data_IF_655553363415
#
_entry.id   IF_655553363415
#
_cell.length_a   1.000
_cell.length_b   1.000
_cell.length_c   1.000
_cell.angle_alpha   90.00
_cell.angle_beta   90.00
_cell.angle_gamma   90.00
#
_symmetry.space_group_name_H-M   'P 1'
#
loop_
_entity.id
_entity.type
_entity.pdbx_description
1 polymer ?
#
# COMPACT_ATOMS: atom_id res chain seq x y z
N UNK A 1 31.91 22.49 -1.25
CA UNK A 1 31.01 22.68 -0.13
C UNK A 1 29.70 20.99 -0.77
N UNK A 2 30.19 20.01 -0.65
CA UNK A 2 29.45 19.12 -1.50
C UNK A 2 29.39 17.67 -0.80
N UNK A 3 30.78 17.73 0.11
CA UNK A 3 30.85 16.37 1.09
C UNK A 3 29.76 16.51 2.19
N UNK A 4 28.99 17.01 2.71
CA UNK A 4 27.79 17.49 3.70
C UNK A 4 26.73 16.42 3.40
N UNK A 5 26.13 16.28 2.27
CA UNK A 5 24.82 15.59 1.72
C UNK A 5 25.09 14.18 1.45
N UNK A 6 26.53 13.80 1.36
CA UNK A 6 26.57 12.50 0.68
C UNK A 6 26.64 11.59 2.13
N UNK A 7 27.09 11.91 2.56
CA UNK A 7 27.25 11.25 4.44
C UNK A 7 26.09 11.34 5.20
N UNK A 8 25.37 12.55 4.65
CA UNK A 8 23.99 12.69 5.43
C UNK A 8 22.95 11.72 5.30
N UNK A 9 23.18 11.18 3.91
CA UNK A 9 21.65 9.68 2.83
C UNK A 9 22.68 8.59 3.18
N UNK A 10 24.26 8.28 3.48
CA UNK A 10 24.56 6.73 3.35
C UNK A 10 24.29 5.90 4.71
N UNK A 11 23.81 6.69 6.09
CA UNK A 11 23.69 6.29 7.13
C UNK A 11 21.89 5.97 7.32
N UNK A 12 21.25 7.26 6.50
CA UNK A 12 19.74 6.94 5.65
C UNK A 12 19.29 5.89 4.95
N UNK A 13 19.53 5.28 4.26
CA UNK A 13 19.36 4.36 3.61
C UNK A 13 19.69 2.87 4.36
N UNK A 14 20.46 2.15 5.03
CA UNK A 14 20.78 1.15 5.82
C UNK A 14 19.26 0.92 6.92
N UNK A 15 18.84 2.39 7.16
CA UNK A 15 18.04 2.13 8.74
C UNK A 15 16.84 1.94 7.94
N UNK A 16 16.10 2.81 6.47
CA UNK A 16 15.35 3.14 5.63
C UNK A 16 14.61 1.47 5.42
N UNK A 17 16.57 0.53 4.98
CA UNK A 17 16.16 -0.48 4.35
C UNK A 17 15.24 -1.59 5.62
N UNK A 18 16.03 -1.13 6.90
CA UNK A 18 15.67 -2.26 8.36
C UNK A 18 14.02 -1.88 8.36
N UNK A 19 13.28 -0.37 8.40
CA UNK A 19 12.39 -0.28 8.57
C UNK A 19 11.31 -1.18 7.58
N UNK A 20 11.52 -0.95 6.25
CA UNK A 20 11.19 -2.14 5.40
C UNK A 20 11.20 -3.61 5.30
N UNK A 21 12.70 -3.43 5.97
CA UNK A 21 12.14 -4.72 6.05
C UNK A 21 11.20 -5.66 7.16
N UNK A 22 11.60 -4.74 8.41
CA UNK A 22 10.45 -4.92 9.44
C UNK A 22 8.64 -4.86 9.13
N UNK A 23 8.86 -4.34 8.29
CA UNK A 23 7.24 -3.84 8.03
C UNK A 23 6.85 -5.09 6.50
N UNK A 24 7.69 -5.88 6.24
CA UNK A 24 7.35 -6.95 5.54
C UNK A 24 7.13 -8.21 6.43
N UNK A 25 8.29 -8.61 7.20
CA UNK A 25 8.84 -9.12 8.32
C UNK A 25 7.40 -9.40 9.56
N UNK A 26 6.52 -8.10 9.51
CA UNK A 26 5.37 -8.48 10.87
C UNK A 26 4.48 -8.46 9.66
N UNK A 27 3.81 -8.05 8.44
CA UNK A 27 2.98 -8.31 7.49
C UNK A 27 2.90 -9.61 7.14
N UNK A 28 4.20 -10.51 7.23
CA UNK A 28 3.95 -11.47 6.85
C UNK A 28 3.73 -12.42 7.81
N UNK A 29 4.42 -12.19 9.10
CA UNK A 29 3.95 -12.65 10.08
C UNK A 29 2.92 -13.11 10.84
N UNK A 30 2.45 -11.94 10.36
CA UNK A 30 0.66 -11.26 10.90
C UNK A 30 -0.13 -12.71 10.25
N UNK A 31 0.32 -12.89 8.90
CA UNK A 31 -0.69 -14.04 8.09
C UNK A 31 -0.47 -15.19 8.97
N UNK A 32 0.57 -15.94 9.35
CA UNK A 32 0.95 -17.40 9.75
C UNK A 32 0.14 -17.32 10.69
N UNK A 33 0.00 -16.24 12.06
CA UNK A 33 -0.77 -16.65 13.07
C UNK A 33 -2.16 -16.58 13.27
N UNK A 34 -2.49 -18.35 13.21
CA UNK A 34 -3.98 -18.33 13.44
C UNK A 34 -5.09 -17.46 13.47
N UNK A 35 -6.30 -17.41 13.13
CA UNK A 35 -7.10 -16.05 13.88
C UNK A 35 -8.33 -17.13 13.90
N UNK A 36 -9.11 -17.30 15.28
CA UNK A 36 -10.57 -18.02 15.01
C UNK A 36 -11.89 -17.18 13.90
N UNK A 37 -12.36 -17.73 12.82
CA UNK A 37 -13.09 -16.79 12.01
C UNK A 37 -12.81 -16.80 10.68
N UNK A 38 -13.58 -16.14 9.62
CA UNK A 38 -12.73 -15.96 8.61
C UNK A 38 -12.10 -14.14 8.12
N UNK A 39 -11.74 -13.48 9.20
CA UNK A 39 -11.56 -12.21 9.24
C UNK A 39 -10.16 -12.20 9.65
N UNK A 40 -9.39 -11.19 8.60
CA UNK A 40 -8.27 -11.35 9.27
C UNK A 40 -7.70 -10.00 10.06
N UNK A 41 -8.39 -10.32 11.33
CA UNK A 41 -8.09 -9.43 12.36
C UNK A 41 -6.49 -8.96 12.33
N UNK A 42 -5.55 -9.82 12.80
CA UNK A 42 -4.03 -9.81 13.08
C UNK A 42 -3.82 -8.86 11.87
N UNK A 43 -3.86 -9.25 10.73
CA UNK A 43 -3.50 -8.68 9.75
C UNK A 43 -4.07 -6.90 9.26
N UNK A 44 -5.23 -7.15 9.61
CA UNK A 44 -5.82 -5.27 9.67
C UNK A 44 -5.09 -4.84 10.95
N UNK A 45 -4.92 -5.17 11.97
CA UNK A 45 -3.89 -4.69 13.25
C UNK A 45 -2.86 -4.11 12.23
N UNK A 46 -1.74 -5.45 12.23
CA UNK A 46 -0.71 -5.01 11.80
C UNK A 46 -0.86 -3.79 10.24
N UNK A 47 -1.56 -4.09 9.65
CA UNK A 47 -1.57 -2.66 8.36
C UNK A 47 -2.54 -1.66 9.15
N UNK A 48 -3.01 -1.40 9.85
CA UNK A 48 -3.34 -0.18 10.71
C UNK A 48 -2.02 0.51 11.13
N UNK A 49 -0.93 -0.21 11.95
CA UNK A 49 -0.03 0.25 12.72
C UNK A 49 0.74 0.26 11.28
N UNK A 50 1.32 0.02 10.26
CA UNK A 50 2.09 0.19 9.38
C UNK A 50 1.52 1.83 8.63
N UNK A 51 0.26 1.80 8.83
CA UNK A 51 -0.10 3.20 8.11
C UNK A 51 0.17 3.97 9.11
N UNK A 52 -0.54 4.30 10.41
CA UNK A 52 0.26 5.03 11.58
C UNK A 52 1.28 5.18 11.49
N UNK A 53 2.36 4.20 11.57
CA UNK A 53 3.53 4.70 11.34
C UNK A 53 4.12 5.55 10.84
N UNK A 54 3.56 5.16 8.92
CA UNK A 54 3.54 6.08 7.85
C UNK A 54 3.24 7.47 7.94
N UNK A 55 1.87 7.82 8.59
CA UNK A 55 1.76 8.83 9.04
C UNK A 55 2.25 9.66 9.94
N UNK A 56 2.75 8.71 11.24
CA UNK A 56 3.56 9.43 11.96
C UNK A 56 5.18 9.90 11.68
N UNK A 57 5.54 9.28 10.78
CA UNK A 57 6.93 9.30 9.76
C UNK A 57 6.80 10.13 8.53
N UNK A 58 5.87 11.20 8.28
CA UNK A 58 5.64 11.55 7.25
C UNK A 58 6.42 11.96 6.19
N UNK A 59 6.86 11.03 4.90
CA UNK A 59 7.84 11.43 3.92
C UNK A 59 8.21 13.04 3.28
N UNK A 60 6.60 13.26 2.80
CA UNK A 60 6.55 14.30 1.74
C UNK A 60 6.40 15.68 2.98
N UNK A 61 6.68 16.82 1.70
CA UNK A 61 6.24 18.17 2.09
C UNK A 61 4.81 18.62 1.61
N UNK A 62 4.28 17.93 2.55
CA UNK A 62 2.69 18.69 1.98
C UNK A 62 1.77 19.09 3.23
N UNK A 63 0.67 19.38 2.74
CA UNK A 63 0.17 20.14 3.79
C UNK A 63 -0.66 19.09 4.77
N UNK A 64 -1.37 20.03 6.19
CA UNK A 64 -1.92 18.72 6.97
C UNK A 64 -3.09 18.35 6.13
N UNK A 65 -3.57 19.44 5.21
CA UNK A 65 -4.96 18.59 4.54
C UNK A 65 -4.20 17.31 3.49
N UNK A 66 -3.28 17.24 3.01
CA UNK A 66 -2.62 16.08 2.48
C UNK A 66 -1.99 15.11 3.82
N UNK A 67 -2.02 15.03 4.40
CA UNK A 67 -1.66 14.08 5.63
C UNK A 67 -3.28 13.88 6.00
N UNK A 68 -4.52 14.52 6.26
CA UNK A 68 -6.28 14.48 6.47
C UNK A 68 -6.57 13.48 5.58
N UNK A 69 -5.85 13.64 4.34
CA UNK A 69 -6.74 12.88 3.12
C UNK A 69 -5.99 11.41 3.19
N UNK A 70 -5.37 11.24 2.82
CA UNK A 70 -4.15 9.77 3.30
C UNK A 70 -5.12 9.62 4.56
N UNK A 71 -5.07 9.70 5.32
CA UNK A 71 -5.76 9.15 6.75
C UNK A 71 -7.03 8.49 6.11
N UNK A 72 -7.93 9.74 5.71
CA UNK A 72 -9.27 9.28 5.21
C UNK A 72 -9.40 7.93 4.03
N UNK A 73 -8.48 8.24 3.14
CA UNK A 73 -8.43 7.00 2.22
C UNK A 73 -7.94 5.44 3.02
N UNK A 74 -7.05 5.50 3.62
CA UNK A 74 -5.98 4.45 4.04
C UNK A 74 -7.36 3.90 5.05
N UNK A 75 -7.88 4.53 5.86
CA UNK A 75 -9.16 4.08 6.85
C UNK A 75 -10.32 3.40 6.24
N UNK A 76 -10.66 4.02 5.42
CA UNK A 76 -11.78 4.07 3.92
C UNK A 76 -11.58 2.45 3.02
N UNK A 77 -9.96 2.46 3.06
CA UNK A 77 -10.01 1.30 2.58
C UNK A 77 -9.61 0.27 3.03
N UNK A 78 -9.37 0.22 4.61
CA UNK A 78 -9.15 -1.14 5.59
C UNK A 78 -10.90 -1.42 5.85
N UNK A 79 -11.83 -0.62 5.99
CA UNK A 79 -12.87 -1.10 6.58
C UNK A 79 -13.50 -1.95 5.43
N UNK A 80 -13.38 -1.08 3.80
CA UNK A 80 -13.72 -2.38 3.43
C UNK A 80 -13.06 -3.81 2.57
N UNK A 81 -12.03 -3.74 3.81
CA UNK A 81 -11.45 -5.40 3.40
C UNK A 81 -12.37 -6.24 3.81
N UNK A 82 -13.38 -5.73 5.23
CA UNK A 82 -14.71 -6.68 6.00
C UNK A 82 -16.00 -6.23 5.44
N UNK A 83 -16.05 -4.91 4.83
CA UNK A 83 -17.34 -4.61 4.71
C UNK A 83 -17.48 -4.44 3.10
N UNK A 84 -18.32 -5.69 2.72
CA UNK A 84 -18.80 -6.02 1.71
C UNK A 84 -19.24 -4.82 0.73
N UNK A 85 -18.57 -4.25 -0.72
CA UNK A 85 -18.74 -3.27 -1.37
C UNK A 85 -19.76 -3.83 -2.35
N UNK A 86 -21.41 -3.06 -2.32
CA UNK A 86 -23.08 -3.38 -3.43
C UNK A 86 -21.99 -3.56 -4.97
N UNK A 87 -21.56 -4.99 -5.39
CA UNK A 87 -21.16 -5.00 -6.86
C UNK A 87 -22.63 -6.13 -7.35
N UNK A 88 -23.36 -5.44 -8.44
CA UNK A 88 -24.21 -6.18 -9.14
C UNK A 88 -23.28 -7.00 -9.60
N UNK A 89 -24.02 -7.93 -10.21
CA UNK A 89 -23.73 -9.24 -11.25
C UNK A 89 -22.29 -9.73 -11.08
N UNK A 90 -21.61 -10.31 -10.53
CA UNK A 90 -20.01 -10.86 -10.36
C UNK A 90 -19.89 -12.08 -11.21
N UNK A 91 -18.78 -12.17 -12.29
CA UNK A 91 -18.68 -12.79 -13.92
C UNK A 91 -18.85 -14.65 -12.06
N UNK A 92 -19.50 -15.45 -12.75
CA UNK A 92 -19.27 -16.94 -12.14
C UNK A 92 -18.48 -17.19 -11.55
N UNK A 93 -17.31 -17.09 -12.20
CA UNK A 93 -15.94 -17.55 -11.94
C UNK A 93 -15.41 -16.62 -10.65
N UNK A 94 -15.32 -15.99 -10.61
CA UNK A 94 -14.87 -14.95 -8.78
C UNK A 94 -16.10 -15.16 -7.81
N UNK A 95 -17.51 -15.91 -8.27
CA UNK A 95 -18.07 -16.37 -6.52
C UNK A 95 -17.39 -17.64 -6.30
N UNK A 96 -17.33 -17.16 -4.92
CA UNK A 96 -16.74 -18.37 -3.89
C UNK A 96 -17.39 -19.23 -3.66
N UNK A 97 -17.03 -20.72 -3.70
CA UNK A 97 -18.29 -22.19 -3.40
C UNK A 97 -18.58 -21.77 -2.76
N UNK A 98 -19.09 -20.96 -1.56
CA UNK A 98 -20.00 -20.57 -0.91
C UNK A 98 -21.10 -19.42 -1.67
N UNK A 99 -20.65 -19.02 -2.58
CA UNK A 99 -21.87 -18.20 -3.14
C UNK A 99 -21.81 -16.52 -2.35
N UNK A 100 -20.71 -16.70 -1.87
CA UNK A 100 -20.30 -15.07 -1.36
C UNK A 100 -19.52 -14.51 -2.44
N UNK A 101 -19.36 -13.31 -1.75
CA UNK A 101 -18.32 -12.22 -2.92
C UNK A 101 -17.33 -12.67 -2.43
N UNK A 102 -15.86 -12.74 -2.62
CA UNK A 102 -14.65 -12.40 -1.97
C UNK A 102 -14.36 -11.39 -1.73
N UNK A 103 -13.75 -10.92 -0.05
CA UNK A 103 -13.70 -9.62 0.33
C UNK A 103 -12.44 -8.75 -0.44
N UNK A 104 -11.51 -9.40 -1.21
CA UNK A 104 -10.80 -8.84 -1.98
C UNK A 104 -11.19 -8.23 -3.58
N UNK A 105 -12.32 -8.77 -3.54
CA UNK A 105 -13.12 -8.53 -4.93
C UNK A 105 -13.74 -7.15 -4.67
N UNK A 106 -14.90 -7.16 -3.62
CA UNK A 106 -15.49 -5.83 -3.06
C UNK A 106 -14.01 -5.00 -3.09
N UNK A 107 -12.67 -5.64 -2.30
CA UNK A 107 -12.11 -4.41 -2.35
C UNK A 107 -11.60 -3.92 -3.05
N UNK A 108 -10.82 -4.39 -3.96
CA UNK A 108 -11.14 -4.59 -5.70
C UNK A 108 -11.52 -3.04 -6.28
N UNK A 109 -12.75 -3.09 -6.24
CA UNK A 109 -13.65 -2.30 -6.59
C UNK A 109 -13.87 -0.74 -6.20
N UNK A 110 -13.54 -0.62 -5.01
CA UNK A 110 -13.39 0.14 -3.88
C UNK A 110 -12.29 1.20 -4.14
N UNK A 111 -11.19 -0.06 -4.16
CA UNK A 111 -10.08 0.76 -4.57
C UNK A 111 -10.13 1.50 -5.58
N UNK A 112 -10.46 1.08 -6.83
CA UNK A 112 -10.42 1.29 -8.08
C UNK A 112 -12.10 2.69 -7.57
N UNK A 113 -12.57 3.24 -7.04
CA UNK A 113 -13.35 4.27 -6.92
C UNK A 113 -12.65 5.44 -5.91
N UNK A 114 -11.91 4.73 -5.00
CA UNK A 114 -11.33 5.63 -4.24
C UNK A 114 -10.26 6.18 -5.26
N UNK A 115 -9.12 5.66 -6.00
CA UNK A 115 -8.39 6.34 -6.67
C UNK A 115 -8.60 7.29 -7.99
N UNK A 116 -9.91 6.78 -8.33
CA UNK A 116 -10.33 7.69 -8.96
C UNK A 116 -10.70 9.75 -8.30
N UNK A 117 -11.65 9.14 -7.04
CA UNK A 117 -12.10 10.47 -5.95
C UNK A 117 -10.97 10.99 -5.51
N UNK A 118 -9.63 10.34 -5.37
CA UNK A 118 -8.55 10.72 -5.04
C UNK A 118 -7.41 11.52 -5.69
N UNK A 119 -7.67 11.18 -7.24
CA UNK A 119 -7.52 11.63 -8.33
C UNK A 119 -8.11 13.52 -8.31
N UNK A 120 -9.66 13.29 -8.52
CA UNK A 120 -10.39 14.27 -8.63
C UNK A 120 -10.29 15.11 -7.43
N UNK A 121 -10.10 14.79 -6.21
CA UNK A 121 -9.94 15.51 -5.38
C UNK A 121 -8.43 16.44 -5.31
N UNK A 122 -7.58 15.55 -5.34
CA UNK A 122 -6.37 16.04 -5.25
C UNK A 122 -5.77 16.84 -6.47
N UNK A 123 -6.54 17.30 -7.67
CA UNK A 123 -6.18 17.86 -8.77
C UNK A 123 -7.54 19.17 -8.67
N UNK A 124 -8.93 18.68 -8.00
CA UNK A 124 -9.66 20.02 -7.75
C UNK A 124 -9.28 21.19 -6.81
N UNK A 125 -8.79 20.29 -5.81
CA UNK A 125 -8.13 21.02 -4.70
C UNK A 125 -6.79 22.33 -5.63
N UNK A 126 -6.10 21.63 -6.34
CA UNK A 126 -5.01 22.09 -6.92
C UNK A 126 -5.03 23.27 -7.86
N UNK A 127 -6.76 22.69 -8.56
CA UNK A 127 -7.39 24.27 -9.25
C UNK A 127 -7.68 25.51 -8.92
N UNK A 128 -8.19 24.82 -7.67
CA UNK A 128 -8.84 25.73 -6.35
C UNK A 128 -7.87 26.99 -5.91
N UNK A 129 -6.59 26.75 -5.93
CA UNK A 129 -5.67 27.82 -5.48
C UNK A 129 -5.50 28.98 -6.49
N UNK A 130 -5.13 29.92 -5.89
CA UNK A 130 -4.65 31.26 -6.49
C UNK A 130 -3.59 31.77 -6.79
N UNK A 131 -2.73 30.97 -5.92
CA UNK A 131 -1.16 31.05 -6.21
C UNK A 131 -0.65 29.46 -6.93
N UNK A 132 -0.18 29.15 -8.44
CA UNK A 132 -0.25 28.11 -8.85
C UNK A 132 1.67 27.57 -8.77
N UNK A 133 2.17 28.25 -7.44
CA UNK A 133 3.69 27.73 -7.81
C UNK A 133 4.05 26.10 -7.10
N UNK A 134 4.63 25.69 -7.84
CA UNK A 134 4.99 24.26 -7.48
C UNK A 134 3.77 23.39 -7.57
N UNK A 135 2.79 23.18 -9.09
CA UNK A 135 1.56 22.24 -8.70
C UNK A 135 2.00 20.75 -8.88
N UNK A 136 3.26 20.55 -9.95
CA UNK A 136 3.27 18.80 -10.46
C UNK A 136 3.67 18.50 -8.53
N UNK A 137 4.23 18.78 -8.15
CA UNK A 137 5.42 18.53 -6.91
C UNK A 137 4.53 18.29 -5.76
N UNK A 138 3.37 18.94 -5.74
CA UNK A 138 2.31 18.72 -4.68
C UNK A 138 1.41 17.81 -5.05
N UNK A 139 0.76 17.61 -6.16
CA UNK A 139 -0.26 16.71 -6.63
C UNK A 139 0.74 15.48 -6.11
N UNK A 140 2.10 14.96 -6.86
CA UNK A 140 3.07 13.88 -6.39
C UNK A 140 2.70 13.47 -5.04
N UNK A 141 2.76 14.26 -4.00
CA UNK A 141 3.05 14.39 -2.54
C UNK A 141 1.88 13.78 -2.18
N UNK A 142 0.30 14.38 -2.54
CA UNK A 142 -0.64 14.33 -2.40
C UNK A 142 -1.37 12.86 -2.92
N UNK A 143 -0.84 12.22 -4.40
CA UNK A 143 -1.38 11.04 -4.45
C UNK A 143 -0.65 10.07 -4.67
N UNK A 144 0.44 10.22 -4.07
CA UNK A 144 1.36 9.09 -3.89
C UNK A 144 1.78 8.28 -2.32
N UNK A 145 1.16 9.82 -1.15
CA UNK A 145 1.00 8.95 0.13
C UNK A 145 -0.73 8.40 0.06
N UNK A 146 -1.86 9.02 -0.80
CA UNK A 146 -2.83 8.79 -0.91
C UNK A 146 -3.26 7.24 -1.64
N UNK A 147 -2.23 7.00 -2.60
CA UNK A 147 -2.36 5.52 -3.26
C UNK A 147 -1.45 4.53 -2.21
N UNK A 148 -0.95 4.89 -1.87
CA UNK A 148 0.17 3.88 -0.66
C UNK A 148 -1.27 3.97 0.40
N UNK A 149 -1.81 4.72 0.83
CA UNK A 149 -2.49 4.82 1.90
C UNK A 149 -3.63 3.66 2.08
N UNK A 150 -4.26 3.83 0.44
CA UNK A 150 -5.24 2.85 -0.30
C UNK A 150 -4.47 1.47 -0.16
N UNK A 151 -3.41 1.45 -0.79
CA UNK A 151 -2.93 0.33 -0.92
C UNK A 151 -2.30 -0.85 -0.11
N UNK A 152 -1.83 0.03 1.33
CA UNK A 152 -1.59 -0.98 2.38
C UNK A 152 -2.86 -2.10 3.31
N UNK A 153 -4.21 -1.56 2.65
CA UNK A 153 -4.83 -2.59 3.07
C UNK A 153 -5.54 -3.88 2.47
N UNK A 154 -4.64 -4.07 0.84
CA UNK A 154 -4.40 -5.18 0.55
C UNK A 154 -3.44 -6.28 0.98
N UNK A 155 -2.52 -5.86 1.88
CA UNK A 155 -1.83 -6.91 2.74
C UNK A 155 -2.58 -7.96 3.13
N UNK A 156 -4.11 -7.61 3.61
CA UNK A 156 -5.15 -7.97 4.13
C UNK A 156 -5.51 -9.95 3.69
N UNK A 157 -5.07 -9.64 2.32
CA UNK A 157 -5.83 -11.19 1.44
C UNK A 157 -4.45 -11.46 1.00
N UNK A 158 -3.52 -11.57 1.89
CA UNK A 158 -2.03 -12.16 1.87
C UNK A 158 -2.19 -13.60 2.41
N UNK A 159 -3.14 -14.09 3.43
CA UNK A 159 -3.37 -15.43 3.53
C UNK A 159 -4.42 -16.13 2.44
N UNK A 160 -4.86 -15.29 1.68
CA UNK A 160 -6.09 -15.77 0.58
C UNK A 160 -5.09 -16.17 -0.18
N UNK A 161 -4.22 -15.06 -0.62
CA UNK A 161 -3.39 -15.74 -1.86
C UNK A 161 -2.59 -17.10 -1.90
N UNK A 162 -1.96 -16.99 -0.19
CA UNK A 162 -1.07 -18.25 0.18
C UNK A 162 -2.08 -19.40 0.18
N UNK A 163 -3.10 -19.60 0.30
CA UNK A 163 -4.08 -20.83 -0.14
C UNK A 163 -3.97 -21.31 -1.72
N UNK A 164 -4.37 -19.54 -2.31
CA UNK A 164 -4.39 -20.49 -4.05
C UNK A 164 -2.93 -20.32 -4.43
N UNK A 165 -2.16 -20.20 -3.86
CA UNK A 165 -0.64 -20.41 -4.61
C UNK A 165 -0.34 -22.23 -3.97
N UNK A 166 -1.10 -22.10 -3.02
CA UNK A 166 -0.42 -24.09 -2.61
C UNK A 166 -1.27 -24.99 -3.36
N UNK A 167 -2.29 -24.31 -4.13
CA UNK A 167 -3.43 -25.43 -4.43
C UNK A 167 -2.71 -25.50 -6.28
N UNK A 168 -1.81 -24.82 -7.02
CA UNK A 168 -1.17 -24.89 -8.21
C UNK A 168 0.05 -24.75 -8.13
N UNK A 169 0.98 -25.44 -7.76
CA UNK A 169 2.70 -25.09 -7.37
C UNK A 169 3.35 -24.40 -8.45
N UNK A 170 3.11 -24.52 -9.90
CA UNK A 170 3.29 -23.95 -11.09
C UNK A 170 2.66 -22.73 -11.25
N UNK A 171 1.55 -22.23 -10.91
CA UNK A 171 0.90 -20.83 -11.24
C UNK A 171 1.92 -20.32 -9.87
N UNK A 172 1.71 -20.77 -8.36
CA UNK A 172 1.96 -20.29 -7.32
C UNK A 172 3.17 -19.83 -7.69
N UNK A 173 3.89 -20.86 -7.91
CA UNK A 173 5.86 -20.28 -7.86
C UNK A 173 6.12 -18.92 -8.91
N UNK A 174 5.30 -19.36 -10.54
CA UNK A 174 5.21 -17.72 -11.27
C UNK A 174 4.65 -16.52 -10.35
N UNK A 175 3.59 -16.84 -9.77
CA UNK A 175 3.18 -15.50 -8.46
C UNK A 175 4.11 -15.21 -7.76
N UNK A 176 4.82 -15.83 -6.88
CA UNK A 176 5.61 -15.51 -5.84
C UNK A 176 6.89 -14.64 -6.72
N UNK A 177 7.55 -15.68 -7.97
CA UNK A 177 8.83 -15.26 -8.34
C UNK A 177 8.40 -13.66 -8.94
N UNK A 178 7.20 -13.39 -9.59
CA UNK A 178 6.48 -11.97 -9.76
C UNK A 178 6.60 -11.04 -8.72
N UNK A 179 5.81 -11.43 -7.69
CA UNK A 179 6.03 -10.56 -6.63
C UNK A 179 7.71 -10.41 -5.66
N UNK A 180 8.41 -11.39 -6.07
CA UNK A 180 9.90 -10.75 -5.17
C UNK A 180 10.54 -10.07 -6.40
N UNK A 181 10.34 -9.92 -7.45
CA UNK A 181 10.65 -9.16 -8.32
C UNK A 181 10.23 -7.93 -8.15
N UNK A 182 8.70 -7.71 -8.34
CA UNK A 182 8.69 -6.67 -8.31
C UNK A 182 9.04 -5.54 -6.47
N UNK A 183 9.43 -7.14 -5.59
CA UNK A 183 9.24 -6.27 -4.24
C UNK A 183 10.91 -5.92 -4.29
N UNK A 184 11.73 -6.30 -4.96
CA UNK A 184 13.05 -6.32 -5.21
C UNK A 184 13.23 -4.67 -6.19
N UNK A 185 12.25 -4.91 -6.99
CA UNK A 185 12.22 -2.98 -7.96
C UNK A 185 11.60 -2.06 -6.95
N UNK A 186 10.94 -2.17 -6.13
CA UNK A 186 10.39 -1.34 -5.65
C UNK A 186 11.24 -0.75 -4.18
N UNK A 187 12.44 -1.74 -3.84
CA UNK A 187 13.33 -1.21 -2.78
C UNK A 187 14.97 -0.89 -3.49
N UNK A 188 14.88 -1.01 -4.65
CA UNK A 188 15.58 -0.02 -5.71
C UNK A 188 15.45 1.26 -5.62
N UNK A 189 13.17 1.30 -5.79
CA UNK A 189 13.44 2.45 -6.16
C UNK A 189 13.25 3.56 -4.68
N UNK A 190 13.09 2.53 -3.44
CA UNK A 190 13.04 3.12 -2.52
C UNK A 190 14.48 4.02 -2.40
N UNK A 191 15.05 3.45 -2.71
CA UNK A 191 16.81 3.93 -2.33
C UNK A 191 16.68 5.27 -3.31
N UNK A 192 16.34 5.06 -4.44
CA UNK A 192 16.38 6.52 -5.37
C UNK A 192 15.43 7.94 -4.54
N UNK A 193 14.15 7.23 -4.25
CA UNK A 193 13.39 7.85 -3.32
C UNK A 193 13.55 8.16 -1.84
N UNK A 194 14.49 8.07 -0.85
CA UNK A 194 15.36 8.11 -0.14
C UNK A 194 16.64 8.95 -1.34
N UNK A 195 18.20 9.47 -0.86
CA UNK A 195 18.56 10.19 -1.03
C UNK A 195 18.13 11.37 -2.51
N UNK A 196 16.64 11.55 -3.26
CA UNK A 196 16.06 12.15 -3.83
C UNK A 196 15.23 13.16 -2.98
N UNK A 197 14.67 12.71 -2.00
CA UNK A 197 13.92 13.27 -1.00
C UNK A 197 14.15 14.38 -0.16
N UNK A 198 13.27 16.01 -0.58
CA UNK A 198 13.60 17.03 0.18
C UNK A 198 12.14 16.97 1.76
N UNK A 199 12.55 16.03 2.33
CA UNK A 199 11.09 15.90 3.33
C UNK A 199 11.50 17.61 4.33
N UNK A 200 10.20 17.50 5.06
CA UNK A 200 9.85 18.65 6.08
C UNK A 200 11.46 18.94 6.74
N UNK A 201 11.86 20.00 7.48
CA UNK A 201 12.89 19.81 7.85
C UNK A 201 12.37 19.70 9.64
N UNK A 202 10.83 19.56 9.93
CA UNK A 202 10.57 19.43 11.28
C UNK A 202 10.02 18.30 11.43
N UNK A 203 9.81 17.15 10.12
CA UNK A 203 9.78 16.36 10.02
C UNK A 203 10.70 15.31 10.74
N UNK A 204 10.47 14.21 11.98
CA UNK A 204 11.33 13.47 12.68
C UNK A 204 12.19 12.50 12.32
N UNK A 205 11.58 11.27 11.01
CA UNK A 205 12.29 10.05 10.65
C UNK A 205 11.15 10.21 9.17
N UNK A 206 11.37 10.78 8.41
CA UNK A 206 10.89 11.08 7.18
C UNK A 206 11.53 9.47 6.32
N UNK A 207 12.64 8.84 6.76
CA UNK A 207 13.17 7.96 6.15
C UNK A 207 12.44 6.82 6.64
N UNK A 208 12.25 6.75 7.53
CA UNK A 208 10.80 5.65 7.43
C UNK A 208 9.90 5.46 7.05
N UNK A 209 9.22 6.56 6.59
CA UNK A 209 8.09 6.85 5.95
C UNK A 209 8.18 6.37 4.41
N UNK A 210 9.29 6.61 3.86
CA UNK A 210 10.10 6.54 2.55
C UNK A 210 10.16 5.09 2.30
N UNK A 211 11.02 4.44 3.12
CA UNK A 211 11.20 2.43 3.55
C UNK A 211 9.55 2.45 3.71
N UNK A 212 8.67 2.71 3.66
CA UNK A 212 6.91 2.25 4.46
C UNK A 212 6.29 2.33 2.87
N UNK A 213 6.54 3.52 1.97
CA UNK A 213 5.67 3.55 0.89
C UNK A 213 6.23 2.34 -0.34
N UNK A 214 7.47 1.47 -0.68
CA UNK A 214 7.31 0.42 -1.31
C UNK A 214 6.85 -0.80 -0.62
N UNK A 215 6.85 -0.80 0.78
CA UNK A 215 5.92 -1.87 1.52
C UNK A 215 4.05 -1.69 1.25
N UNK A 216 3.77 -0.26 0.89
CA UNK A 216 2.48 0.00 1.27
C UNK A 216 1.97 -0.40 -0.26
N UNK A 217 2.49 0.09 -1.17
CA UNK A 217 2.34 0.02 -2.62
C UNK A 217 1.98 -1.75 -3.11
N UNK A 218 3.42 -2.44 -2.47
CA UNK A 218 2.54 -4.00 -2.19
C UNK A 218 1.36 -4.50 -1.95
N UNK A 219 0.84 -3.81 -1.37
CA UNK A 219 -0.60 -4.63 -1.16
C UNK A 219 -1.49 -4.08 -1.93
N UNK A 220 -1.39 -3.84 -2.95
CA UNK A 220 -2.04 -3.97 -4.24
C UNK A 220 -1.85 -4.42 -5.03
N UNK A 221 -0.48 -4.91 -5.04
CA UNK A 221 -0.08 -6.49 -6.12
C UNK A 221 -0.51 -7.83 -5.10
N UNK A 222 -0.90 -7.64 -4.35
CA UNK A 222 -1.25 -8.84 -3.71
C UNK A 222 -2.59 -9.26 -4.07
N UNK A 223 -3.51 -8.06 -4.02
CA UNK A 223 -4.91 -8.45 -4.01
C UNK A 223 -4.93 -8.61 -5.66
N UNK A 224 -4.36 -7.67 -6.44
CA UNK A 224 -4.18 -8.05 -8.53
C UNK A 224 -4.05 -9.59 -8.11
N UNK A 225 -3.13 -10.03 -7.76
CA UNK A 225 -2.15 -11.53 -7.48
C UNK A 225 -3.95 -12.41 -7.57
N UNK A 226 -4.63 -12.24 -6.77
CA UNK A 226 -5.56 -13.18 -6.33
C UNK A 226 -6.72 -12.63 -7.35
N UNK A 227 -6.83 -11.93 -8.04
CA UNK A 227 -7.93 -11.49 -9.03
C UNK A 227 -7.29 -12.51 -10.41
N UNK A 228 -5.73 -12.17 -10.78
CA UNK A 228 -5.40 -13.00 -11.67
C UNK A 228 -5.11 -14.71 -11.38
N UNK A 229 -5.14 -15.23 -10.18
CA UNK A 229 -4.56 -16.39 -10.16
C UNK A 229 -6.32 -17.29 -10.32
N UNK A 230 -6.86 -16.94 -9.28
CA UNK A 230 -8.58 -17.28 -9.06
C UNK A 230 -8.61 -18.49 -10.18
N UNK A 231 -8.71 -17.85 -11.51
CA UNK A 231 -9.75 -18.62 -12.32
C UNK A 231 -8.80 -19.66 -13.08
N UNK A 232 -7.50 -19.02 -12.77
CA UNK A 232 -5.55 -20.25 -13.25
C UNK A 232 -6.21 -21.53 -12.43
N UNK A 233 -6.80 -21.49 -10.78
CA UNK A 233 -6.45 -22.39 -9.94
C UNK A 233 -8.04 -22.76 -9.32
N UNK A 234 -9.27 -22.09 -9.87
CA UNK A 234 -10.28 -22.97 -9.52
C UNK A 234 -10.45 -24.11 -10.61
#
# INVERSE_FOLDING_TARGET
MTETTQDSWKHKVPSMLLAQVTAYVLLIAATVIPTPGTTPIIPMIVVALVLAAFIASWPFRGTMLDRVTTVVFGVISLVFVVVPFPSGGIAPQHIAVDGKIPGWYSWALVVGLLLVVLVVFSFGRQMAREHRSHLIRSLSHAVTSGVASIAVAGWCFLPDLGTMISRNTTVGAIAVIVLVILAAALVVASILWVRDSDPDPNASHPWIGIGLLPVMLMGVTIAATTLVIMPLVS
#
